data_IF_450109707609
#
_entry.id   IF_450109707609
#
_cell.length_a   1.000
_cell.length_b   1.000
_cell.length_c   1.000
_cell.angle_alpha   90.00
_cell.angle_beta   90.00
_cell.angle_gamma   90.00
#
_symmetry.space_group_name_H-M   'P 1'
#
loop_
_entity.id
_entity.type
_entity.pdbx_description
1 polymer ?
#
# COMPACT_ATOMS: atom_id res chain seq x y z
N UNK A 1 2.64 -46.72 29.02
CA UNK A 1 1.24 -45.85 28.56
C UNK A 1 1.15 -43.83 28.45
N UNK A 2 1.66 -44.08 27.35
CA UNK A 2 1.90 -42.35 26.43
C UNK A 2 0.77 -42.15 26.00
N UNK A 3 0.01 -41.32 27.02
CA UNK A 3 -1.40 -41.05 25.62
C UNK A 3 -1.09 -39.42 24.53
N UNK A 4 -1.10 -40.11 23.61
CA UNK A 4 -0.89 -38.79 22.63
C UNK A 4 -1.89 -37.83 22.74
N UNK A 5 -1.69 -36.42 22.92
CA UNK A 5 -2.54 -35.51 22.57
C UNK A 5 -2.63 -35.12 21.13
N UNK A 6 -3.85 -35.34 20.93
CA UNK A 6 -4.13 -35.06 19.11
C UNK A 6 -4.53 -33.87 18.93
N UNK A 7 -4.12 -33.25 18.31
CA UNK A 7 -3.77 -32.12 17.29
C UNK A 7 -4.57 -32.97 16.27
N UNK A 8 -5.90 -32.33 16.67
CA UNK A 8 -7.24 -32.91 15.56
C UNK A 8 -8.01 -31.63 15.96
N UNK A 9 -7.75 -30.74 15.51
CA UNK A 9 -8.74 -29.07 14.72
C UNK A 9 -8.20 -28.53 13.58
N UNK A 10 -6.94 -29.39 12.99
CA UNK A 10 -6.85 -28.69 11.43
C UNK A 10 -8.00 -28.48 10.89
N UNK A 11 -8.85 -27.41 10.83
CA UNK A 11 -9.60 -26.96 10.00
C UNK A 11 -9.58 -27.02 8.47
N UNK A 12 -10.39 -28.03 7.36
CA UNK A 12 -10.30 -27.76 6.04
C UNK A 12 -10.74 -26.66 5.61
N UNK A 13 -10.31 -25.37 5.57
CA UNK A 13 -10.91 -24.69 5.02
C UNK A 13 -11.05 -24.75 3.72
N UNK A 14 -11.93 -24.51 2.97
CA UNK A 14 -11.46 -24.67 1.39
C UNK A 14 -10.54 -23.92 0.37
N UNK A 15 -9.99 -24.46 -0.55
CA UNK A 15 -9.30 -23.94 -1.05
C UNK A 15 -9.14 -22.18 -1.58
N UNK A 16 -10.73 -21.70 -2.05
CA UNK A 16 -11.11 -21.08 -2.23
C UNK A 16 -11.21 -19.68 -1.18
N UNK A 17 -11.33 -19.78 -0.11
CA UNK A 17 -11.51 -18.82 1.37
C UNK A 17 -10.45 -18.60 1.54
N UNK A 18 -9.89 -17.11 0.78
CA UNK A 18 -8.70 -16.29 1.05
C UNK A 18 -8.52 -15.73 2.53
N UNK A 19 -9.74 -15.91 2.75
CA UNK A 19 -10.05 -15.19 4.15
C UNK A 19 -11.26 -16.16 5.09
N UNK A 20 -10.40 -15.89 6.84
CA UNK A 20 -10.79 -16.60 7.69
C UNK A 20 -11.09 -15.06 9.01
N UNK A 21 -12.30 -15.61 9.92
CA UNK A 21 -12.22 -14.74 11.02
C UNK A 21 -13.07 -15.35 11.87
N UNK A 22 -12.33 -15.41 12.92
CA UNK A 22 -12.70 -16.06 14.51
C UNK A 22 -12.59 -15.31 15.91
N UNK A 23 -13.36 -15.50 16.94
CA UNK A 23 -12.81 -14.64 17.82
C UNK A 23 -11.97 -16.06 18.57
N UNK A 24 -10.86 -15.05 19.56
CA UNK A 24 -9.82 -15.56 20.11
C UNK A 24 -9.82 -14.96 21.72
N UNK A 25 -10.38 -15.61 22.24
CA UNK A 25 -10.24 -15.14 24.09
C UNK A 25 -10.71 -13.69 23.94
N UNK A 26 -11.83 -13.95 23.32
CA UNK A 26 -12.47 -11.97 22.79
C UNK A 26 -12.42 -11.08 21.94
N UNK A 27 -10.66 -11.81 21.20
CA UNK A 27 -10.59 -11.05 20.39
C UNK A 27 -10.73 -11.13 18.84
N UNK A 28 -11.31 -10.40 17.99
CA UNK A 28 -11.23 -10.45 16.70
C UNK A 28 -10.02 -10.95 16.21
N UNK A 29 -9.98 -11.97 15.68
CA UNK A 29 -8.84 -12.54 14.14
C UNK A 29 -9.31 -12.84 13.25
N UNK A 30 -8.55 -12.04 12.26
CA UNK A 30 -8.83 -12.06 11.32
C UNK A 30 -7.36 -12.60 10.25
N UNK A 31 -7.23 -13.97 9.42
CA UNK A 31 -6.37 -14.25 8.89
C UNK A 31 -6.90 -14.52 7.40
N UNK A 32 -5.75 -13.73 6.21
CA UNK A 32 -5.48 -13.65 4.85
C UNK A 32 -4.90 -15.09 4.84
N UNK A 33 -4.93 -16.24 3.85
CA UNK A 33 -4.25 -16.96 3.37
C UNK A 33 -3.10 -16.39 2.45
N UNK A 34 -2.70 -17.05 2.50
CA UNK A 34 -0.77 -16.55 1.73
C UNK A 34 -0.26 -17.99 1.31
N UNK A 35 -0.74 -18.34 -0.03
CA UNK A 35 -0.66 -20.11 -0.22
C UNK A 35 -0.87 -21.05 0.60
N UNK A 36 0.34 -21.69 1.83
CA UNK A 36 -0.46 -22.27 2.76
C UNK A 36 -0.11 -21.46 3.94
N UNK A 37 0.05 -20.68 3.92
CA UNK A 37 0.41 -20.07 4.89
C UNK A 37 -0.69 -18.92 5.49
N UNK A 38 -0.90 -18.73 6.78
CA UNK A 38 -1.77 -18.06 8.01
C UNK A 38 -1.47 -16.89 8.21
N UNK A 39 -1.83 -15.29 8.16
CA UNK A 39 -1.30 -13.95 9.03
C UNK A 39 -2.22 -13.66 9.13
N UNK A 40 -2.24 -13.02 10.24
CA UNK A 40 -3.04 -11.61 10.57
C UNK A 40 -3.21 -10.59 9.71
N UNK A 41 -4.34 -10.06 9.04
CA UNK A 41 -4.21 -9.18 8.58
C UNK A 41 -3.66 -7.34 8.77
N UNK A 42 -3.30 -7.50 10.11
CA UNK A 42 -3.15 -6.69 10.59
C UNK A 42 -1.64 -6.51 10.20
N UNK A 43 -0.95 -7.36 9.51
CA UNK A 43 0.78 -7.69 8.91
C UNK A 43 0.75 -6.47 7.79
N UNK A 44 -0.72 -7.34 7.21
CA UNK A 44 -0.67 -6.42 5.63
C UNK A 44 -1.32 -4.74 5.81
N UNK A 45 -1.92 -4.88 6.48
CA UNK A 45 -2.86 -3.31 6.79
C UNK A 45 -1.89 -2.10 7.54
N UNK A 46 -0.59 -2.45 8.29
CA UNK A 46 0.00 -1.52 8.82
C UNK A 46 1.04 -0.85 7.89
N UNK A 47 1.66 -1.96 7.08
CA UNK A 47 2.63 -1.51 5.74
C UNK A 47 1.97 -0.68 4.76
N UNK A 48 0.34 -1.12 4.67
CA UNK A 48 -0.17 -0.36 3.50
C UNK A 48 -0.91 1.22 3.90
N UNK A 49 -1.14 1.47 5.35
CA UNK A 49 -1.45 2.75 5.78
C UNK A 49 0.46 3.44 5.82
N UNK A 50 1.34 2.79 6.38
CA UNK A 50 2.55 3.53 6.09
C UNK A 50 2.82 3.68 4.98
N UNK A 51 2.81 3.19 4.15
CA UNK A 51 3.06 3.44 2.54
C UNK A 51 1.83 4.55 2.19
N UNK A 52 0.95 4.11 2.25
CA UNK A 52 -0.07 5.33 2.01
C UNK A 52 -0.04 6.55 2.62
N UNK A 53 0.08 6.71 3.37
CA UNK A 53 0.52 8.05 4.68
C UNK A 53 2.05 8.51 4.26
N UNK A 54 3.08 7.79 3.69
CA UNK A 54 4.22 8.68 3.00
C UNK A 54 3.66 9.39 1.42
N UNK A 55 3.23 8.57 1.03
CA UNK A 55 2.47 9.03 -0.26
C UNK A 55 1.62 9.99 -0.42
N UNK A 56 0.74 10.50 0.52
CA UNK A 56 -0.34 11.59 0.92
C UNK A 56 0.90 12.71 0.83
N UNK A 57 1.86 12.70 1.95
CA UNK A 57 2.97 13.34 2.06
C UNK A 57 3.42 13.52 0.99
N UNK A 58 4.58 12.99 0.48
CA UNK A 58 5.32 13.34 -0.84
C UNK A 58 4.12 14.19 -1.85
N UNK A 59 2.67 13.69 -2.11
CA UNK A 59 1.75 14.32 -3.18
C UNK A 59 1.45 15.95 -2.85
N UNK A 60 1.27 15.97 -1.94
CA UNK A 60 1.11 17.37 -0.85
C UNK A 60 2.50 18.18 -0.84
N UNK A 61 3.89 17.60 -0.51
CA UNK A 61 5.00 18.25 -0.80
C UNK A 61 4.90 18.70 -2.69
N UNK A 62 4.85 17.90 -3.06
CA UNK A 62 4.71 18.52 -5.05
C UNK A 62 3.61 19.37 -5.09
N UNK A 63 2.19 19.46 -4.79
CA UNK A 63 1.25 20.16 -4.78
C UNK A 63 2.25 21.71 -4.47
N UNK A 64 2.60 21.75 -3.06
CA UNK A 64 3.09 23.15 -2.60
C UNK A 64 4.51 23.53 -3.27
N UNK A 65 5.36 22.91 -3.72
CA UNK A 65 6.41 23.18 -4.59
C UNK A 65 5.84 23.34 -5.98
N UNK A 66 4.71 22.73 -6.56
CA UNK A 66 4.31 23.47 -7.86
C UNK A 66 3.55 24.93 -7.50
N UNK A 67 2.63 25.57 -6.41
CA UNK A 67 2.33 26.30 -5.96
C UNK A 67 3.25 27.49 -6.08
N UNK A 68 4.35 27.24 -5.08
CA UNK A 68 5.88 28.36 -4.75
C UNK A 68 6.17 28.37 -5.90
N UNK A 69 6.46 28.26 -6.48
CA UNK A 69 7.21 27.98 -7.64
C UNK A 69 6.61 28.87 -9.30
N UNK A 70 5.19 28.69 -8.89
CA UNK A 70 4.01 29.47 -9.88
C UNK A 70 3.98 30.92 -9.11
N UNK A 71 3.77 30.93 -7.96
CA UNK A 71 3.90 31.79 -7.02
C UNK A 71 4.55 33.11 -7.41
N UNK A 72 6.55 32.04 -7.30
CA UNK A 72 7.20 33.06 -7.81
C UNK A 72 7.86 34.02 -9.26
N UNK A 73 6.74 33.12 -9.91
CA UNK A 73 6.81 33.69 -11.01
C UNK A 73 6.19 34.60 -11.50
N UNK A 74 4.68 34.96 -10.64
CA UNK A 74 4.09 35.67 -10.96
C UNK A 74 3.48 36.89 -9.95
N UNK A 75 4.51 36.65 -9.04
CA UNK A 75 4.41 37.56 -7.57
C UNK A 75 4.87 38.85 -7.81
N UNK A 76 3.31 39.54 -7.05
CA UNK A 76 4.40 41.10 -6.70
C UNK A 76 4.50 41.01 -5.02
N UNK A 77 5.01 42.56 -4.70
CA UNK A 77 5.11 42.40 -3.14
C UNK A 77 4.19 41.88 -2.40
N UNK A 78 3.04 41.84 -2.64
CA UNK A 78 1.57 41.11 -1.88
C UNK A 78 1.41 40.00 -1.84
N UNK A 79 2.45 39.06 -2.09
CA UNK A 79 2.41 37.41 -2.08
C UNK A 79 3.30 36.82 -1.47
N UNK A 80 4.48 37.75 -0.67
CA UNK A 80 5.45 37.38 0.02
C UNK A 80 4.81 36.74 1.45
N UNK A 81 3.65 36.90 1.73
CA UNK A 81 2.86 36.43 2.90
C UNK A 81 2.70 34.79 2.91
N UNK A 82 2.19 34.94 1.50
CA UNK A 82 1.85 33.58 0.95
C UNK A 82 2.99 32.23 0.31
N UNK A 83 3.77 33.26 0.15
CA UNK A 83 5.23 32.42 -0.02
C UNK A 83 5.68 31.88 1.34
N UNK A 84 5.64 32.59 2.08
CA UNK A 84 6.52 32.58 3.66
C UNK A 84 5.42 31.06 4.28
N UNK A 85 4.23 31.51 4.11
CA UNK A 85 2.74 30.50 4.32
C UNK A 85 3.09 28.74 3.80
N UNK A 86 3.45 28.74 2.01
CA UNK A 86 3.73 27.59 1.59
C UNK A 86 4.82 27.48 2.93
N UNK A 87 6.11 28.11 2.48
CA UNK A 87 7.44 27.80 2.95
C UNK A 87 6.75 26.94 4.56
N UNK A 88 6.19 27.66 5.40
CA UNK A 88 6.05 27.09 6.99
C UNK A 88 5.57 25.45 6.53
N UNK A 89 4.40 25.73 5.77
CA UNK A 89 4.01 24.00 5.20
C UNK A 89 4.69 23.32 5.07
N UNK A 90 5.63 23.12 4.14
CA UNK A 90 6.88 22.64 3.32
C UNK A 90 7.58 22.40 4.31
N UNK A 91 7.87 23.16 5.57
CA UNK A 91 8.80 22.36 6.88
C UNK A 91 8.06 21.73 7.67
N UNK A 92 6.92 22.26 7.79
CA UNK A 92 5.98 20.81 8.75
C UNK A 92 5.92 19.34 8.24
N UNK A 93 5.78 19.42 6.57
CA UNK A 93 5.66 18.09 5.91
C UNK A 93 7.12 17.45 5.84
N UNK A 94 8.17 18.65 6.14
CA UNK A 94 9.74 17.82 6.29
C UNK A 94 9.55 16.99 7.65
N UNK A 95 9.07 17.56 8.68
CA UNK A 95 9.00 16.35 10.04
C UNK A 95 8.58 15.38 9.88
N UNK A 96 6.58 15.10 9.06
CA UNK A 96 5.83 14.24 9.07
C UNK A 96 6.60 13.32 8.18
N UNK A 97 7.32 13.84 7.20
CA UNK A 97 8.25 13.06 5.69
C UNK A 97 9.15 12.03 6.98
N UNK A 98 9.49 12.54 7.82
CA UNK A 98 11.12 11.25 8.47
C UNK A 98 9.71 10.90 9.53
N UNK A 99 9.14 11.31 9.97
CA UNK A 99 8.07 10.52 11.10
C UNK A 99 7.19 9.56 10.50
N UNK A 100 6.77 9.39 8.75
CA UNK A 100 5.87 8.77 8.62
C UNK A 100 7.17 7.70 7.91
N UNK A 101 8.54 8.22 7.50
CA UNK A 101 9.40 6.98 6.80
C UNK A 101 10.10 6.01 8.21
N UNK A 102 10.01 6.62 9.47
CA UNK A 102 10.40 6.41 10.43
C UNK A 102 9.66 5.29 10.64
N UNK A 103 8.25 5.30 10.40
CA UNK A 103 7.03 4.40 10.79
C UNK A 103 7.21 3.66 10.09
N UNK A 104 7.45 3.53 8.51
CA UNK A 104 7.29 2.63 7.34
C UNK A 104 8.57 1.61 7.75
N UNK A 105 9.72 2.10 7.91
CA UNK A 105 11.07 1.05 8.93
C UNK A 105 10.20 -0.09 9.71
N UNK A 106 9.69 0.73 10.80
CA UNK A 106 9.10 -0.02 11.47
C UNK A 106 8.62 -1.09 11.65
N UNK A 107 7.35 -1.18 10.39
CA UNK A 107 6.70 -1.73 10.15
C UNK A 107 7.30 -2.89 8.77
N UNK A 108 8.35 -2.36 8.39
CA UNK A 108 9.39 -3.05 7.67
C UNK A 108 10.02 -3.98 7.97
N UNK A 109 10.34 -3.89 9.03
CA UNK A 109 11.17 -4.60 9.87
C UNK A 109 10.34 -5.09 10.97
N UNK A 110 8.96 -5.70 11.17
CA UNK A 110 8.28 -6.09 11.97
C UNK A 110 7.00 -7.35 10.76
N UNK A 111 7.53 -7.00 9.40
CA UNK A 111 6.97 -8.34 8.80
C UNK A 111 7.49 -9.84 8.81
N UNK A 112 6.65 -10.61 9.37
CA UNK A 112 7.67 -11.80 9.38
C UNK A 112 8.56 -12.14 8.40
N UNK A 113 9.56 -13.06 8.84
CA UNK A 113 10.47 -13.59 8.13
C UNK A 113 9.77 -14.58 7.16
N UNK A 114 10.51 -14.90 5.90
CA UNK A 114 9.91 -15.83 4.91
C UNK A 114 9.22 -15.28 3.94
N UNK A 115 7.87 -15.73 3.32
CA UNK A 115 7.42 -15.82 2.38
C UNK A 115 7.13 -14.49 2.05
N UNK A 116 6.54 -13.71 3.55
CA UNK A 116 5.52 -12.72 3.29
C UNK A 116 6.92 -11.30 3.10
N UNK A 117 7.95 -11.33 3.92
CA UNK A 117 9.02 -10.30 3.59
C UNK A 117 9.79 -10.71 2.26
N UNK A 118 10.10 -11.56 2.15
CA UNK A 118 10.58 -11.51 1.03
C UNK A 118 9.74 -11.52 -0.37
N UNK A 119 8.49 -11.46 -0.21
CA UNK A 119 7.30 -11.09 -1.54
C UNK A 119 7.43 -9.50 -1.12
N UNK A 120 7.38 -8.95 -0.72
CA UNK A 120 7.50 -7.20 -0.22
C UNK A 120 8.98 -6.76 -1.05
N UNK A 121 9.51 -7.74 -0.19
CA UNK A 121 10.97 -6.65 -0.23
C UNK A 121 11.61 -6.87 -2.16
N UNK A 122 11.17 -8.40 -2.73
CA UNK A 122 11.44 -8.60 -4.08
C UNK A 122 10.65 -7.66 -4.73
N UNK A 123 9.48 -7.28 -4.37
CA UNK A 123 8.67 -6.36 -5.19
C UNK A 123 8.91 -4.90 -4.83
N UNK A 124 9.77 -4.07 -4.05
CA UNK A 124 10.23 -3.26 -3.55
C UNK A 124 11.45 -3.05 -4.19
N UNK A 125 12.14 -4.24 -5.17
CA UNK A 125 13.02 -3.99 -5.25
C UNK A 125 13.23 -3.17 -7.40
N UNK A 126 11.72 -3.65 -8.07
CA UNK A 126 11.39 -2.98 -8.59
C UNK A 126 10.91 -1.67 -8.66
N UNK A 127 11.47 -0.77 -8.87
CA UNK A 127 11.57 1.20 -9.20
C UNK A 127 10.46 1.65 -9.57
N UNK A 128 9.58 0.61 -10.62
CA UNK A 128 8.47 0.66 -11.15
C UNK A 128 7.05 -0.22 -10.42
N UNK A 129 7.24 -0.60 -9.36
CA UNK A 129 6.41 -1.87 -8.48
C UNK A 129 5.11 -0.82 -8.25
N UNK A 130 4.82 0.27 -8.27
CA UNK A 130 4.24 1.29 -7.98
C UNK A 130 3.11 0.99 -9.16
N UNK A 131 3.18 0.93 -10.59
CA UNK A 131 3.09 1.10 -11.60
C UNK A 131 2.07 -0.88 -11.94
N UNK A 132 2.12 -1.66 -10.89
CA UNK A 132 1.59 -2.55 -11.03
C UNK A 132 0.05 -2.44 -11.43
N UNK A 133 -0.52 -3.62 -12.28
CA UNK A 133 -1.77 -3.36 -12.38
C UNK A 133 -2.73 -2.99 -11.63
N UNK A 134 -2.62 -3.91 -10.40
CA UNK A 134 -3.69 -3.98 -9.04
C UNK A 134 -3.59 -2.25 -8.35
N UNK A 135 -2.42 -1.51 -8.58
CA UNK A 135 -2.45 -0.05 -7.95
C UNK A 135 -3.23 1.17 -9.12
N UNK A 136 -2.66 0.60 -10.88
CA UNK A 136 -3.53 1.38 -11.63
C UNK A 136 -4.85 1.08 -11.96
N UNK A 137 -5.39 -0.18 -11.89
CA UNK A 137 -6.88 -0.47 -11.75
C UNK A 137 -7.94 0.23 -10.76
N UNK A 138 -7.22 -0.20 -9.02
CA UNK A 138 -7.40 0.82 -7.80
C UNK A 138 -7.39 2.41 -8.54
N UNK A 139 -6.58 2.81 -9.08
CA UNK A 139 -6.60 4.53 -9.03
C UNK A 139 -7.74 4.76 -10.05
N UNK A 140 -7.78 4.17 -11.49
CA UNK A 140 -8.85 4.28 -12.04
C UNK A 140 -10.27 3.79 -11.72
N UNK A 141 -10.58 2.90 -10.90
CA UNK A 141 -11.87 2.33 -10.07
C UNK A 141 -12.20 3.64 -9.34
N UNK A 142 -11.50 4.19 -8.75
CA UNK A 142 -12.11 5.64 -7.80
C UNK A 142 -11.85 6.57 -8.62
N UNK A 143 -11.69 6.97 -9.65
CA UNK A 143 -11.62 8.04 -10.51
C UNK A 143 -10.68 9.14 -10.83
N UNK A 144 -9.36 8.02 -10.51
CA UNK A 144 -7.84 9.11 -10.28
C UNK A 144 -7.28 8.92 -11.50
N UNK A 145 -6.26 9.74 -11.56
CA UNK A 145 -5.48 10.38 -12.73
C UNK A 145 -4.91 9.25 -13.57
N UNK A 146 -5.27 7.50 -13.36
CA UNK A 146 -5.17 6.86 -14.41
C UNK A 146 -6.18 6.83 -15.36
N UNK A 147 -7.48 6.97 -15.15
CA UNK A 147 -8.37 7.08 -15.53
C UNK A 147 -8.58 8.11 -16.69
N UNK A 148 -7.47 9.18 -17.01
CA UNK A 148 -7.23 10.14 -17.78
C UNK A 148 -6.20 10.60 -18.34
N UNK A 149 -5.72 11.30 -18.72
CA UNK A 149 -4.47 11.37 -19.85
C UNK A 149 -3.54 12.45 -19.62
N UNK A 150 -3.59 12.84 -18.13
CA UNK A 150 -2.57 13.97 -17.21
C UNK A 150 -1.09 13.01 -17.20
N UNK A 151 -1.22 11.79 -17.10
CA UNK A 151 0.04 11.08 -16.57
C UNK A 151 0.68 11.01 -15.80
N UNK A 152 0.31 11.74 -14.73
CA UNK A 152 1.22 12.26 -13.48
C UNK A 152 1.39 11.43 -12.59
N UNK A 153 0.82 9.87 -12.77
CA UNK A 153 1.14 8.98 -11.58
C UNK A 153 1.85 7.92 -12.32
N UNK A 154 2.21 8.12 -13.66
CA UNK A 154 3.60 7.21 -14.23
C UNK A 154 5.05 8.04 -14.01
N UNK A 155 5.34 9.58 -14.23
CA UNK A 155 6.28 9.97 -13.85
C UNK A 155 6.53 10.48 -12.54
N UNK A 156 6.24 9.47 -11.54
CA UNK A 156 5.78 9.80 -10.15
C UNK A 156 7.40 9.94 -9.67
N UNK A 157 8.47 8.58 -10.21
CA UNK A 157 9.79 8.85 -9.88
C UNK A 157 10.78 9.62 -10.12
N UNK A 158 10.30 10.14 -10.91
CA UNK A 158 11.02 11.59 -11.86
C UNK A 158 11.01 12.99 -11.19
N UNK A 159 9.21 13.19 -10.74
CA UNK A 159 8.89 14.29 -9.93
C UNK A 159 8.89 14.53 -8.45
N UNK A 160 9.37 13.35 -7.75
CA UNK A 160 9.28 13.48 -6.26
C UNK A 160 10.65 14.23 -5.99
N UNK A 161 11.32 13.62 -6.44
CA UNK A 161 13.05 13.54 -5.83
C UNK A 161 13.16 12.85 -4.49
N UNK A 162 12.13 11.83 -4.29
CA UNK A 162 11.89 11.31 -2.88
C UNK A 162 11.75 9.29 -3.42
N UNK A 163 12.90 8.58 -3.01
CA UNK A 163 12.70 7.44 -3.16
C UNK A 163 11.83 6.36 -2.36
N UNK A 164 11.18 7.10 -1.54
CA UNK A 164 9.58 6.65 -0.94
C UNK A 164 8.80 7.43 -0.89
N UNK A 165 7.32 6.68 -0.96
CA UNK A 165 6.20 7.51 -0.66
C UNK A 165 5.68 7.60 -2.35
N UNK A 166 6.41 7.18 -3.29
CA UNK A 166 6.16 6.51 -5.01
C UNK A 166 4.87 6.38 -4.79
N UNK A 167 4.01 6.21 -5.45
CA UNK A 167 2.71 5.69 -6.31
C UNK A 167 1.63 6.34 -7.03
N UNK A 168 0.30 6.25 -7.06
CA UNK A 168 -0.95 6.49 -7.44
C UNK A 168 -1.41 7.51 -6.44
N UNK A 169 -2.01 8.22 -7.27
CA UNK A 169 -2.34 9.62 -6.93
C UNK A 169 -3.57 9.55 -5.48
N UNK A 170 -3.25 10.33 -4.68
CA UNK A 170 -3.67 10.03 -3.14
C UNK A 170 -4.50 11.72 -3.20
N UNK A 171 -5.94 11.94 -2.25
CA UNK A 171 -6.54 12.54 -2.48
C UNK A 171 -5.57 14.32 -2.21
N UNK A 172 -4.71 14.58 -1.91
CA UNK A 172 -3.53 15.72 -2.06
C UNK A 172 -2.95 15.77 -3.55
N UNK A 173 -3.57 14.73 -4.18
CA UNK A 173 -3.05 14.92 -5.89
C UNK A 173 -2.85 16.41 -6.56
N UNK A 174 -1.90 17.15 -6.83
CA UNK A 174 -2.33 18.70 -7.43
C UNK A 174 -3.82 18.31 -9.08
N UNK A 175 -3.37 17.32 -9.60
CA UNK A 175 -4.57 16.88 -10.84
C UNK A 175 -5.79 16.51 -10.16
N UNK A 176 -5.97 15.93 -9.24
CA UNK A 176 -7.21 15.85 -8.49
C UNK A 176 -8.01 16.46 -8.09
N UNK A 177 -7.04 17.85 -7.68
CA UNK A 177 -7.17 19.27 -6.69
C UNK A 177 -8.10 19.89 -7.46
N UNK A 178 -7.53 19.87 -9.34
CA UNK A 178 -7.72 20.82 -10.22
C UNK A 178 -8.94 20.43 -10.73
N UNK A 179 -8.96 19.26 -10.81
CA UNK A 179 -10.46 18.61 -11.84
C UNK A 179 -11.44 19.01 -10.40
N UNK A 180 -11.09 18.66 -9.12
CA UNK A 180 -12.42 18.42 -7.95
C UNK A 180 -12.53 20.52 -8.04
N UNK A 181 -11.86 21.53 -8.13
CA UNK A 181 -11.87 22.55 -8.16
C UNK A 181 -12.02 23.25 -7.06
N UNK A 182 -10.83 22.62 -5.96
CA UNK A 182 -11.08 22.89 -4.92
C UNK A 182 -10.34 22.48 -3.70
N UNK A 183 -9.51 22.36 -2.65
CA UNK A 183 -8.15 21.69 -1.94
C UNK A 183 -8.94 21.26 -0.63
N UNK A 184 -8.73 20.00 -0.52
CA UNK A 184 -8.89 19.64 1.00
C UNK A 184 -8.12 20.29 2.15
N UNK A 185 -8.97 20.20 3.11
CA UNK A 185 -8.65 20.97 4.17
C UNK A 185 -7.78 20.05 4.95
N UNK A 186 -7.05 20.30 6.05
CA UNK A 186 -6.11 19.78 6.88
C UNK A 186 -6.62 18.76 7.22
N UNK A 187 -7.93 18.69 7.86
CA UNK A 187 -9.45 18.13 8.74
C UNK A 187 -9.69 16.92 7.77
N UNK A 188 -9.84 17.26 6.55
CA UNK A 188 -10.32 16.28 5.42
C UNK A 188 -9.64 15.46 4.88
N UNK A 189 -8.21 16.00 4.28
CA UNK A 189 -6.82 14.77 4.42
C UNK A 189 -6.37 13.85 5.48
N UNK A 190 -6.86 14.41 6.93
CA UNK A 190 -6.60 13.40 8.01
C UNK A 190 -7.79 12.87 8.13
N UNK A 191 -9.22 13.23 8.01
CA UNK A 191 -10.51 12.06 7.44
C UNK A 191 -10.34 11.34 6.67
N UNK A 192 -9.42 11.65 5.38
CA UNK A 192 -9.73 10.67 4.32
C UNK A 192 -8.15 9.77 4.34
N UNK A 193 -7.33 9.87 5.24
CA UNK A 193 -6.44 8.78 5.70
C UNK A 193 -7.30 7.28 6.63
N UNK A 194 -8.20 8.20 7.63
CA UNK A 194 -8.45 7.60 8.53
C UNK A 194 -9.72 6.73 7.98
N UNK A 195 -10.49 6.88 6.84
CA UNK A 195 -11.32 6.46 6.23
C UNK A 195 -10.58 5.34 5.30
N UNK A 196 -9.56 5.29 4.93
CA UNK A 196 -8.77 4.33 4.53
C UNK A 196 -8.17 3.64 4.94
N UNK A 197 -7.88 3.91 6.92
CA UNK A 197 -7.53 2.51 7.36
C UNK A 197 -8.60 1.62 7.79
N UNK A 198 -9.68 2.87 8.08
CA UNK A 198 -11.23 2.06 8.47
C UNK A 198 -11.58 1.34 7.30
N UNK A 199 -11.37 1.32 5.90
CA UNK A 199 -11.94 0.65 5.36
C UNK A 199 -10.98 -1.13 5.03
N UNK A 200 -9.95 -0.96 5.45
CA UNK A 200 -8.44 -1.85 5.19
C UNK A 200 -9.20 -2.79 6.70
N UNK A 201 -9.40 -2.60 7.88
CA UNK A 201 -9.72 -2.94 9.26
C UNK A 201 -11.69 -3.47 9.31
N UNK A 202 -12.35 -3.03 7.92
CA UNK A 202 -13.54 -3.46 7.81
C UNK A 202 -13.95 -5.07 8.06
N UNK A 203 -14.75 -5.50 8.68
CA UNK A 203 -15.40 -7.03 8.39
C UNK A 203 -15.56 -7.27 7.01
N UNK A 204 -15.80 -6.65 5.97
CA UNK A 204 -15.20 -7.34 4.84
C UNK A 204 -14.20 -6.93 4.07
N UNK A 205 -12.85 -7.95 3.93
CA UNK A 205 -12.01 -8.16 3.97
C UNK A 205 -11.67 -7.85 2.68
N UNK A 206 -12.70 -7.69 1.48
CA UNK A 206 -12.43 -7.23 -0.19
C UNK A 206 -10.98 -6.06 -0.60
N UNK A 207 -11.29 -5.23 -0.07
CA UNK A 207 -10.37 -4.18 0.33
C UNK A 207 -9.04 -4.15 0.83
N UNK A 208 -8.63 -5.23 2.31
CA UNK A 208 -7.46 -5.46 2.59
C UNK A 208 -7.13 -6.77 1.79
N UNK A 209 -7.65 -7.82 1.19
CA UNK A 209 -7.74 -8.42 0.03
C UNK A 209 -6.44 -7.87 -1.17
N UNK A 210 -7.58 -6.93 -1.82
CA UNK A 210 -6.98 -6.27 -2.95
C UNK A 210 -5.69 -5.49 -2.91
N UNK A 211 -5.79 -4.95 -1.39
CA UNK A 211 -4.28 -3.95 -1.32
C UNK A 211 -3.42 -5.21 -0.97
N UNK A 212 -3.51 -6.14 -0.49
CA UNK A 212 -2.09 -6.99 -0.03
C UNK A 212 -1.93 -7.14 -1.32
N UNK A 213 -2.88 -8.37 -2.07
CA UNK A 213 -2.06 -8.31 -3.70
C UNK A 213 -1.30 -7.19 -4.58
N UNK A 214 -1.83 -5.97 -4.09
CA UNK A 214 -0.84 -4.83 -4.75
C UNK A 214 0.09 -4.54 -4.25
N UNK A 215 0.98 -4.90 -2.76
CA UNK A 215 1.93 -4.25 -2.37
C UNK A 215 2.28 -5.59 -2.13
N UNK A 216 2.62 -7.10 -2.40
CA UNK A 216 2.83 -8.27 -1.89
C UNK A 216 2.74 -9.02 -3.47
N UNK A 217 3.91 -9.56 -3.66
CA UNK A 217 3.39 -10.72 -4.50
C UNK A 217 2.91 -11.87 -4.49
N UNK A 218 1.88 -12.38 -5.24
CA UNK A 218 1.16 -13.35 -5.15
C UNK A 218 1.85 -14.58 -5.04
N UNK A 219 1.94 -15.56 -4.15
CA UNK A 219 2.62 -16.78 -3.56
C UNK A 219 2.63 -17.52 -4.80
N UNK A 220 3.63 -18.09 -5.37
CA UNK A 220 3.56 -18.90 -6.45
C UNK A 220 2.79 -19.95 -6.24
N UNK A 221 2.34 -20.31 -6.64
CA UNK A 221 0.95 -21.97 -7.12
C UNK A 221 2.64 -22.87 -7.36
N UNK A 222 3.07 -23.72 -6.76
CA UNK A 222 3.57 -24.71 -6.80
C UNK A 222 2.88 -25.31 -7.88
N UNK A 223 2.97 -25.42 -9.40
CA UNK A 223 1.92 -26.75 -10.26
C UNK A 223 2.35 -27.71 -9.65
N UNK A 224 2.02 -29.03 -8.96
CA UNK A 224 2.52 -29.82 -8.70
C UNK A 224 3.50 -30.45 -10.19
N UNK A 225 4.44 -31.03 -9.55
CA UNK A 225 4.95 -31.50 -10.76
C UNK A 225 4.86 -32.96 -10.97
N UNK A 226 3.93 -33.19 -12.27
CA UNK A 226 3.75 -34.49 -12.62
C UNK A 226 5.24 -35.31 -12.69
N UNK A 227 5.05 -36.43 -11.52
CA UNK A 227 6.23 -36.70 -11.79
C UNK A 227 6.10 -38.13 -13.05
N UNK A 228 6.72 -37.29 -13.96
CA UNK A 228 6.89 -38.38 -15.10
C UNK A 228 7.88 -39.84 -14.56
N UNK A 229 6.82 -40.87 -14.21
CA UNK A 229 7.54 -41.73 -14.14
C UNK A 229 7.60 -42.80 -15.45
N UNK A 230 9.15 -42.32 -15.04
CA UNK A 230 9.89 -43.10 -16.48
C UNK A 230 9.86 -44.81 -15.68
N UNK A 231 8.91 -45.46 -16.50
CA UNK A 231 8.60 -47.07 -16.52
C UNK A 231 10.09 -47.46 -17.81
N UNK A 232 11.26 -47.44 -16.92
CA UNK A 232 12.05 -48.62 -17.05
C UNK A 232 11.54 -49.53 -17.62
N UNK A 233 11.31 -50.08 -18.50
CA UNK A 233 11.18 -51.57 -18.86
C UNK A 233 12.64 -52.15 -18.87
N UNK A 234 12.85 -53.40 -17.84
CA UNK A 234 13.93 -53.89 -18.02
C UNK A 234 13.62 -54.85 -19.29
N UNK A 235 14.88 -54.55 -20.27
CA UNK A 235 14.74 -55.76 -21.18
C UNK A 235 16.24 -57.01 -21.02
N UNK A 236 15.95 -58.03 -21.28
CA UNK A 236 16.86 -58.97 -21.26
C UNK A 236 16.95 -60.09 -19.95
#
# INVERSE_FOLDING_TARGET
MITKWGIHNMFEVSPDQRYAQFVNYGKQIRILHYGHLFFDIAVFVDIIIAEYLLREIVQQEQSLNSKVRVLRKIATDKDKDKEAQYNEELTSLLLQYGQAEYKLYLVETMLPIGPIKQSYDTLRENTTWYLRKELVDDCVKRGGCCSRSCGCCQIRHEVTGRNKGIGHCAPTCECRSSERGFEYTAEEREGSVDDFKKKLYDNNPACVIQMAEAFFLLPLVEIPQERTQENTVPGW
#
